data_IF_414086528488
#
_entry.id   IF_414086528488
#
_cell.length_a   1.000
_cell.length_b   1.000
_cell.length_c   1.000
_cell.angle_alpha   90.00
_cell.angle_beta   90.00
_cell.angle_gamma   90.00
#
_symmetry.space_group_name_H-M   'P 1'
#
loop_
_entity.id
_entity.type
_entity.pdbx_description
1 polymer ?
#
# COMPACT_ATOMS: atom_id res chain seq x y z
N UNK A 1 27.96 -10.74 3.26
CA UNK A 1 26.88 -9.43 3.46
C UNK A 1 25.73 -9.48 4.36
N UNK A 2 26.03 -8.75 5.20
CA UNK A 2 24.70 -8.36 6.37
C UNK A 2 23.94 -7.62 5.67
N UNK A 3 22.58 -8.05 5.59
CA UNK A 3 21.68 -7.32 5.35
C UNK A 3 21.62 -6.60 6.14
N UNK A 4 21.41 -5.18 6.87
CA UNK A 4 21.16 -4.84 8.27
C UNK A 4 19.61 -4.56 7.87
N UNK A 5 19.02 -5.07 8.63
CA UNK A 5 17.30 -4.55 8.75
C UNK A 5 17.32 -2.90 8.53
N UNK A 6 16.50 -1.98 7.68
CA UNK A 6 16.66 -0.52 8.18
C UNK A 6 16.50 -0.16 8.86
N UNK A 7 17.37 0.22 9.91
CA UNK A 7 17.38 1.37 11.19
C UNK A 7 16.59 2.74 10.72
N UNK A 8 15.01 2.35 10.87
CA UNK A 8 14.37 3.91 10.90
C UNK A 8 14.62 4.43 12.03
N UNK A 9 15.44 5.39 11.78
CA UNK A 9 15.46 6.42 12.33
C UNK A 9 14.51 7.74 12.23
N UNK A 10 13.47 7.66 13.54
CA UNK A 10 12.07 8.39 13.65
C UNK A 10 12.08 9.56 12.54
N UNK A 11 11.16 9.38 11.89
CA UNK A 11 9.74 9.96 11.58
C UNK A 11 8.94 8.82 11.77
N UNK A 12 7.50 9.46 12.78
CA UNK A 12 6.63 8.65 12.70
C UNK A 12 5.89 7.95 11.66
N UNK A 13 6.19 7.96 10.11
CA UNK A 13 5.74 7.85 9.03
C UNK A 13 6.92 7.33 8.44
N UNK A 14 6.50 5.66 8.32
CA UNK A 14 7.49 4.64 7.71
C UNK A 14 7.61 4.74 6.15
N UNK A 15 8.82 4.96 5.57
CA UNK A 15 9.14 4.73 4.28
C UNK A 15 10.01 3.29 4.37
N UNK A 16 9.38 2.17 3.24
CA UNK A 16 10.22 0.96 3.72
C UNK A 16 11.57 0.98 2.75
N UNK A 17 12.04 1.19 1.57
CA UNK A 17 12.36 1.00 0.78
C UNK A 17 13.13 2.93 0.22
N UNK A 18 14.76 2.50 0.20
CA UNK A 18 15.05 3.87 -0.65
C UNK A 18 16.05 3.52 -1.58
N UNK A 19 15.54 3.86 -3.18
CA UNK A 19 16.55 3.58 -4.24
C UNK A 19 16.68 4.32 -5.17
N UNK A 20 18.40 4.35 -5.46
CA UNK A 20 18.95 5.29 -6.22
C UNK A 20 19.57 4.64 -7.25
N UNK A 21 19.64 5.74 -8.79
CA UNK A 21 20.13 4.77 -10.13
C UNK A 21 19.24 4.45 -10.83
N UNK A 22 19.22 2.91 -11.67
CA UNK A 22 18.52 2.31 -12.33
C UNK A 22 17.61 1.56 -11.40
N UNK A 23 17.60 1.35 -10.24
CA UNK A 23 16.03 1.19 -9.37
C UNK A 23 15.28 1.77 -9.22
N UNK A 24 15.45 3.44 -9.52
CA UNK A 24 14.43 4.45 -9.72
C UNK A 24 13.63 4.33 -11.01
N UNK A 25 12.51 4.50 -11.12
CA UNK A 25 12.10 4.66 -12.45
C UNK A 25 12.22 5.98 -13.33
N UNK A 26 13.04 7.10 -12.57
CA UNK A 26 12.88 8.01 -13.32
C UNK A 26 14.42 8.63 -12.92
N UNK A 27 15.46 7.91 -12.54
CA UNK A 27 16.68 8.10 -12.33
C UNK A 27 17.20 8.86 -11.16
N UNK A 28 16.45 9.37 -10.34
CA UNK A 28 16.42 10.50 -9.33
C UNK A 28 16.32 9.64 -7.72
N UNK A 29 17.25 9.51 -6.72
CA UNK A 29 16.71 9.00 -5.13
C UNK A 29 15.19 8.94 -4.93
N UNK A 30 14.44 7.74 -5.09
CA UNK A 30 13.11 7.62 -4.87
C UNK A 30 13.11 6.54 -3.92
N UNK A 31 11.89 7.34 -2.94
CA UNK A 31 11.64 6.78 -1.51
C UNK A 31 10.33 5.86 -1.87
N UNK A 32 10.17 4.60 -1.44
CA UNK A 32 8.76 3.52 -1.60
C UNK A 32 8.62 3.13 -0.13
N UNK A 33 7.46 3.11 -0.32
CA UNK A 33 6.87 2.73 1.38
C UNK A 33 5.56 2.03 0.86
N UNK A 34 5.38 0.56 1.52
CA UNK A 34 4.57 -0.45 1.59
C UNK A 34 3.69 -0.39 2.26
N UNK A 35 2.41 -0.08 1.82
CA UNK A 35 1.51 0.35 2.13
C UNK A 35 -0.03 -0.90 2.26
N UNK A 36 -0.13 -1.54 3.55
CA UNK A 36 -1.19 -2.59 3.31
C UNK A 36 -2.64 -2.01 3.96
N UNK A 37 -3.35 -2.18 3.11
CA UNK A 37 -4.74 -1.76 3.34
C UNK A 37 -5.91 -2.84 3.78
N UNK A 38 -6.95 -3.37 4.76
CA UNK A 38 -7.75 -3.84 4.92
C UNK A 38 -9.07 -3.14 4.24
N UNK A 39 -9.74 -3.80 3.33
CA UNK A 39 -11.15 -3.07 2.83
C UNK A 39 -12.22 -3.03 4.08
N UNK A 40 -12.14 -3.63 5.02
CA UNK A 40 -13.05 -3.78 5.77
C UNK A 40 -12.48 -2.65 6.83
N UNK A 41 -11.37 -1.61 6.79
CA UNK A 41 -11.33 -0.51 7.74
C UNK A 41 -12.78 0.10 7.47
N UNK A 42 -12.78 1.30 8.66
CA UNK A 42 -13.67 2.43 8.55
C UNK A 42 -13.61 3.20 7.50
N UNK A 43 -12.81 3.65 7.29
CA UNK A 43 -12.20 4.53 5.74
C UNK A 43 -12.37 4.07 4.38
N UNK A 44 -12.28 2.34 4.61
CA UNK A 44 -12.26 1.51 3.30
C UNK A 44 -13.94 1.64 3.06
N UNK A 45 -14.42 0.92 3.74
CA UNK A 45 -15.92 0.62 3.83
C UNK A 45 -16.33 2.12 3.43
N UNK A 46 -16.70 3.04 4.25
CA UNK A 46 -16.91 4.46 3.38
C UNK A 46 -16.78 4.83 2.48
N UNK A 47 -15.33 4.79 1.36
CA UNK A 47 -14.64 5.12 0.63
C UNK A 47 -15.56 4.26 -0.36
N UNK A 48 -15.75 3.04 -0.65
CA UNK A 48 -16.58 1.67 -1.10
C UNK A 48 -17.89 1.81 -1.42
N UNK A 49 -18.72 2.38 -0.33
CA UNK A 49 -20.08 2.62 0.03
C UNK A 49 -20.21 3.98 -0.76
N UNK A 50 -19.33 5.34 -0.98
CA UNK A 50 -19.65 6.64 -1.75
C UNK A 50 -19.85 5.96 -3.09
N UNK A 51 -18.16 5.63 -3.43
CA UNK A 51 -18.54 4.96 -4.88
C UNK A 51 -19.12 3.94 -5.37
N UNK A 52 -19.52 3.02 -4.80
CA UNK A 52 -20.69 1.90 -5.22
C UNK A 52 -22.08 2.62 -5.44
N UNK A 53 -22.10 3.52 -4.61
CA UNK A 53 -23.22 4.45 -5.06
C UNK A 53 -23.46 5.16 -6.14
N UNK A 54 -22.39 6.08 -6.16
CA UNK A 54 -22.15 6.94 -7.58
C UNK A 54 -22.24 5.56 -8.97
N UNK A 55 -21.82 4.56 -8.92
CA UNK A 55 -21.49 3.72 -9.80
C UNK A 55 -23.10 3.15 -10.01
N UNK A 56 -23.34 2.31 -9.15
CA UNK A 56 -25.01 1.82 -9.29
C UNK A 56 -25.88 3.03 -9.73
N UNK A 57 -25.52 4.34 -9.02
CA UNK A 57 -26.90 5.33 -10.12
C UNK A 57 -26.50 5.79 -11.43
N UNK A 58 -25.13 5.37 -11.79
CA UNK A 58 -24.66 5.28 -12.99
C UNK A 58 -25.39 4.15 -13.88
N UNK A 59 -26.22 2.75 -13.74
CA UNK A 59 -25.89 2.04 -14.40
C UNK A 59 -25.27 1.07 -14.51
N UNK A 60 -24.07 1.38 -13.53
CA UNK A 60 -22.84 0.14 -14.04
C UNK A 60 -23.06 -1.31 -13.31
N UNK A 61 -22.38 -2.43 -13.59
CA UNK A 61 -23.07 -3.82 -13.57
C UNK A 61 -22.28 -4.16 -12.25
N UNK A 62 -22.61 -4.51 -11.30
CA UNK A 62 -22.04 -4.88 -10.10
C UNK A 62 -20.82 -5.20 -10.19
N UNK A 63 -19.90 -6.16 -11.10
CA UNK A 63 -18.62 -5.85 -11.63
C UNK A 63 -17.71 -4.87 -11.51
N UNK A 64 -18.29 -4.21 -12.09
CA UNK A 64 -17.46 -2.86 -12.56
C UNK A 64 -17.63 -1.78 -11.47
N UNK A 65 -18.65 -2.33 -10.73
CA UNK A 65 -19.29 -1.18 -9.27
C UNK A 65 -18.18 -1.43 -7.96
N UNK A 66 -18.22 -3.00 -7.67
CA UNK A 66 -16.98 -3.45 -6.93
C UNK A 66 -15.67 -2.95 -7.53
N UNK A 67 -15.06 -3.31 -8.55
CA UNK A 67 -13.84 -2.81 -8.86
C UNK A 67 -13.29 -1.63 -8.60
N UNK A 68 -13.89 -0.49 -9.23
CA UNK A 68 -14.21 0.69 -9.08
C UNK A 68 -13.98 0.76 -7.35
N UNK A 69 -15.16 0.43 -6.36
CA UNK A 69 -14.75 0.69 -4.89
C UNK A 69 -13.60 0.08 -4.59
N UNK A 70 -12.65 -0.77 -5.34
CA UNK A 70 -11.64 -1.18 -4.88
C UNK A 70 -10.11 -0.23 -4.91
N UNK A 71 -10.85 -0.17 -6.33
CA UNK A 71 -9.64 0.74 -7.13
C UNK A 71 -9.77 2.30 -6.23
N UNK A 72 -10.83 2.78 -5.83
CA UNK A 72 -10.87 3.95 -5.07
C UNK A 72 -10.59 4.31 -3.46
N UNK A 73 -10.69 2.78 -3.17
CA UNK A 73 -9.74 2.51 -2.02
C UNK A 73 -8.40 2.70 -1.95
N UNK A 74 -7.81 2.05 -2.99
CA UNK A 74 -6.37 1.93 -3.42
C UNK A 74 -6.18 2.76 -3.38
N UNK A 75 -6.52 4.63 -4.50
CA UNK A 75 -6.39 5.24 -4.92
C UNK A 75 -6.50 6.40 -3.71
N UNK A 76 -7.15 6.31 -3.01
CA UNK A 76 -7.45 7.30 -1.60
C UNK A 76 -6.25 6.89 -0.64
N UNK A 77 -5.81 6.30 -0.76
CA UNK A 77 -4.57 5.33 0.57
C UNK A 77 -3.13 6.29 -0.31
N UNK A 78 -3.26 5.88 -1.70
CA UNK A 78 -1.90 6.44 -2.21
C UNK A 78 -1.71 7.88 -2.71
N UNK A 79 -3.13 8.38 -2.70
CA UNK A 79 -2.95 9.98 -2.36
C UNK A 79 -2.80 10.70 -1.19
N UNK A 80 -3.12 10.21 0.07
CA UNK A 80 -2.97 10.77 0.88
C UNK A 80 -1.29 10.16 1.47
N UNK A 81 -0.68 9.43 1.25
CA UNK A 81 0.73 9.04 1.32
C UNK A 81 1.15 9.86 0.63
N UNK A 82 0.95 10.43 -0.87
CA UNK A 82 1.46 11.41 -1.51
C UNK A 82 1.75 12.60 -1.04
N UNK A 83 0.29 13.21 -0.86
CA UNK A 83 0.21 14.31 0.11
C UNK A 83 1.06 14.22 0.96
N UNK A 84 1.42 13.74 2.44
CA UNK A 84 2.16 13.35 3.48
C UNK A 84 3.59 13.35 3.39
N UNK A 85 3.97 12.83 2.05
CA UNK A 85 5.30 12.82 1.92
C UNK A 85 6.19 13.93 0.83
N UNK A 86 5.25 14.42 0.50
CA UNK A 86 5.76 15.46 -0.75
C UNK A 86 5.72 16.63 -0.28
N UNK A 87 5.31 17.05 0.76
CA UNK A 87 5.48 18.24 1.66
C UNK A 87 6.71 17.88 2.02
N UNK A 88 7.22 16.73 2.41
CA UNK A 88 8.76 16.37 3.06
C UNK A 88 9.89 16.55 2.35
N UNK A 89 9.55 15.55 0.91
CA UNK A 89 10.60 15.13 0.10
C UNK A 89 11.05 16.11 -0.88
N UNK A 90 9.92 16.43 -1.41
CA UNK A 90 10.18 17.74 -2.37
C UNK A 90 11.33 19.02 -1.77
N UNK A 91 11.40 19.32 -0.87
CA UNK A 91 13.00 20.16 0.01
C UNK A 91 13.96 19.24 -0.24
N UNK A 92 13.81 18.20 -0.28
CA UNK A 92 14.98 17.29 -0.57
C UNK A 92 15.29 16.97 -1.89
N UNK A 93 14.86 16.90 -2.89
CA UNK A 93 15.04 16.49 -4.34
C UNK A 93 14.04 14.94 -4.44
N UNK A 94 13.67 14.60 -3.19
CA UNK A 94 13.70 13.30 -3.31
C UNK A 94 12.31 12.76 -3.98
N UNK A 95 12.12 11.99 -4.93
CA UNK A 95 10.70 11.40 -5.27
C UNK A 95 10.43 10.36 -4.19
N UNK A 96 8.81 10.61 -4.54
CA UNK A 96 8.31 9.49 -3.48
C UNK A 96 7.42 8.53 -4.52
N UNK A 97 6.71 7.42 -3.89
CA UNK A 97 5.85 6.46 -4.69
C UNK A 97 5.53 5.64 -3.72
N UNK A 98 3.97 5.72 -3.19
CA UNK A 98 3.24 4.29 -2.63
C UNK A 98 3.40 3.44 -2.84
N UNK A 99 3.25 2.13 -3.08
CA UNK A 99 3.28 1.05 -2.79
C UNK A 99 2.20 0.49 -2.17
N UNK A 100 0.75 0.34 -2.83
CA UNK A 100 -0.66 0.63 -1.56
C UNK A 100 -1.54 -1.42 -2.28
N UNK A 101 -1.49 -1.98 -1.53
CA UNK A 101 -1.63 -3.18 -1.82
C UNK A 101 -2.69 -3.14 -0.68
N UNK A 102 -3.95 -4.15 -1.03
CA UNK A 102 -5.24 -4.49 -0.38
C UNK A 102 -4.20 -6.08 0.16
N UNK A 103 -5.36 -6.09 1.87
CA UNK A 103 -5.19 -7.25 2.52
C UNK A 103 -5.73 -8.78 1.63
N UNK A 104 -6.34 -8.44 0.51
CA UNK A 104 -7.14 -9.20 -0.44
C UNK A 104 -6.44 -9.97 -1.34
N UNK A 105 -5.59 -8.53 -2.20
CA UNK A 105 -4.77 -9.08 -3.26
C UNK A 105 -4.63 -8.25 -4.15
N UNK A 106 -5.66 -6.86 -4.15
CA UNK A 106 -5.33 -6.21 -5.21
C UNK A 106 -4.33 -5.05 -4.87
N UNK A 107 -3.31 -4.60 -5.69
CA UNK A 107 -2.70 -3.63 -6.08
C UNK A 107 -2.99 -2.14 -6.64
N UNK A 108 -2.45 -0.82 -6.47
CA UNK A 108 -2.14 0.30 -6.88
C UNK A 108 -1.38 -0.02 -8.09
N UNK A 109 -2.14 0.87 -8.88
CA UNK A 109 -1.46 1.02 -10.45
C UNK A 109 0.33 1.16 -10.70
N UNK A 110 0.62 2.25 -9.26
CA UNK A 110 2.05 2.10 -9.45
C UNK A 110 2.74 1.55 -8.81
N UNK A 111 1.79 0.75 -7.98
CA UNK A 111 2.73 -0.50 -7.00
C UNK A 111 2.63 -1.77 -7.93
N UNK A 112 1.88 -1.83 -9.32
CA UNK A 112 2.34 -3.01 -10.07
C UNK A 112 3.48 -2.68 -11.29
N UNK A 113 3.17 -1.28 -11.82
CA UNK A 113 4.30 -0.43 -12.22
C UNK A 113 5.54 -0.71 -11.68
N UNK A 114 5.82 -0.68 -10.64
CA UNK A 114 7.04 -0.27 -10.12
C UNK A 114 7.21 -1.96 -9.46
N UNK A 115 6.87 -2.57 -9.35
CA UNK A 115 7.25 -4.06 -9.61
C UNK A 115 7.55 -4.76 -10.59
N UNK A 116 6.92 -4.44 -11.75
CA UNK A 116 6.99 -4.72 -13.27
C UNK A 116 8.24 -4.12 -13.51
N UNK A 117 8.95 -2.78 -13.40
CA UNK A 117 10.32 -2.00 -13.72
C UNK A 117 11.64 -3.16 -12.45
N UNK A 118 10.94 -3.08 -11.08
CA UNK A 118 12.37 -4.01 -10.64
C UNK A 118 12.04 -5.07 -11.04
N UNK A 119 11.16 -6.39 -11.73
CA UNK A 119 11.66 -7.74 -11.85
C UNK A 119 12.27 -7.54 -13.50
N UNK A 120 12.24 -6.46 -14.40
CA UNK A 120 12.95 -6.37 -15.52
C UNK A 120 14.76 -5.62 -15.31
N UNK A 121 15.03 -5.31 -14.50
CA UNK A 121 16.32 -4.62 -13.31
C UNK A 121 16.97 -5.88 -12.59
N UNK A 122 16.34 -6.29 -11.45
CA UNK A 122 16.76 -7.01 -10.46
C UNK A 122 17.05 -8.09 -11.14
N UNK A 123 18.45 -9.08 -10.75
CA UNK A 123 18.76 -10.43 -11.23
C UNK A 123 18.14 -11.30 -10.56
N UNK A 124 17.57 -11.11 -8.73
CA UNK A 124 17.14 -11.80 -8.01
C UNK A 124 15.31 -11.20 -7.57
N UNK A 125 15.08 -10.87 -8.81
CA UNK A 125 13.66 -10.28 -8.08
C UNK A 125 12.98 -11.23 -7.47
N UNK A 126 12.86 -12.82 -8.07
CA UNK A 126 12.37 -13.49 -7.72
C UNK A 126 12.08 -14.15 -5.90
N UNK A 127 13.39 -13.86 -5.40
CA UNK A 127 14.04 -14.14 -3.87
C UNK A 127 12.89 -13.25 -3.35
N UNK A 128 13.49 -11.36 -3.79
CA UNK A 128 12.85 -10.19 -3.16
C UNK A 128 11.24 -10.42 -3.10
N UNK A 129 10.64 -10.94 -4.10
CA UNK A 129 9.07 -10.95 -4.15
C UNK A 129 8.85 -12.33 -3.37
N UNK A 130 9.31 -13.27 -3.33
CA UNK A 130 9.08 -14.50 -2.01
C UNK A 130 8.77 -13.58 -0.49
N UNK A 131 10.31 -13.08 -0.41
CA UNK A 131 10.44 -12.26 0.97
C UNK A 131 9.00 -11.31 0.94
N UNK A 132 8.65 -10.87 0.57
CA UNK A 132 7.85 -9.47 -0.03
C UNK A 132 6.86 -10.45 0.41
N UNK A 133 6.07 -11.29 -0.43
CA UNK A 133 4.99 -11.86 0.03
C UNK A 133 4.95 -12.94 1.26
N UNK A 134 5.88 -13.36 1.81
CA UNK A 134 5.75 -13.11 3.47
C UNK A 134 5.29 -12.52 4.16
N UNK A 135 6.10 -11.45 3.73
CA UNK A 135 5.76 -10.34 4.97
C UNK A 135 4.41 -9.83 4.80
N UNK A 136 3.71 -9.94 3.49
CA UNK A 136 2.26 -9.66 3.40
C UNK A 136 1.55 -11.07 3.96
N UNK A 137 2.33 -11.93 3.98
CA UNK A 137 0.97 -12.89 4.77
C UNK A 137 1.01 -13.06 5.94
N UNK A 138 2.58 -12.74 6.44
CA UNK A 138 2.51 -12.48 8.07
C UNK A 138 1.81 -11.10 8.80
N UNK A 139 1.91 -9.97 8.06
CA UNK A 139 0.79 -8.64 8.43
C UNK A 139 -0.61 -9.33 7.99
N UNK A 140 -1.25 -9.92 7.13
CA UNK A 140 -2.29 -10.34 6.83
C UNK A 140 -2.72 -11.43 7.87
N UNK A 141 -2.06 -11.78 8.61
CA UNK A 141 -2.56 -12.90 10.06
C UNK A 141 -2.69 -12.55 11.45
N UNK A 142 -1.07 -11.14 10.94
CA UNK A 142 -1.45 -10.42 12.58
C UNK A 142 -2.46 -9.50 12.68
N UNK A 143 -2.75 -9.05 11.60
CA UNK A 143 -4.29 -8.17 11.51
C UNK A 143 -5.50 -8.68 11.55
N UNK A 144 -5.64 -10.29 11.64
CA UNK A 144 -6.89 -11.32 11.74
C UNK A 144 -6.57 -11.70 12.91
N UNK A 145 -5.87 -12.31 13.62
CA UNK A 145 -5.58 -12.71 14.19
C UNK A 145 -5.63 -11.52 15.63
N UNK A 146 -5.56 -10.08 15.55
CA UNK A 146 -5.62 -9.03 16.30
C UNK A 146 -6.88 -8.68 15.73
N UNK A 147 -7.69 -8.99 15.21
CA UNK A 147 -9.22 -8.97 15.02
C UNK A 147 -10.10 -9.88 15.91
N UNK A 148 -9.57 -11.22 15.81
CA UNK A 148 -9.99 -11.91 16.45
C UNK A 148 -9.94 -12.16 18.06
N UNK A 149 -9.15 -11.56 18.92
CA UNK A 149 -8.67 -11.01 20.27
C UNK A 149 -8.98 -10.02 20.54
N UNK A 150 -9.99 -9.31 20.34
CA UNK A 150 -10.69 -7.94 20.79
C UNK A 150 -11.92 -8.97 21.52
N UNK A 151 -11.65 -8.84 23.31
CA UNK A 151 -12.56 -9.37 24.09
C UNK A 151 -14.00 -8.81 23.65
N UNK A 152 -14.85 -9.64 23.88
CA UNK A 152 -16.18 -9.12 23.88
C UNK A 152 -16.68 -8.55 24.88
N UNK A 153 -15.86 -7.74 25.50
CA UNK A 153 -16.66 -7.37 26.95
C UNK A 153 -16.39 -6.00 26.84
N UNK A 154 -17.15 -5.15 25.96
CA UNK A 154 -17.58 -4.02 26.93
C UNK A 154 -19.19 -3.59 26.36
N UNK A 155 -19.75 -4.41 26.71
CA UNK A 155 -21.63 -3.58 26.88
C UNK A 155 -21.80 -4.07 28.23
N UNK A 156 -22.26 -2.85 28.76
CA UNK A 156 -23.28 -2.09 29.72
C UNK A 156 -22.23 -1.79 31.20
N UNK A 157 -21.94 -0.49 31.59
CA UNK A 157 -23.31 0.02 31.79
C UNK A 157 -23.21 1.38 31.66
#
# INVERSE_FOLDING_TARGET
>A
MVIREPQLVGDHHRTDLRVSGAGAPRGILTEFDFTFISTSAVEATRTAYTTSKRQLAAGKSPCVTAQSALDAILERKAVAKTVLYQQRLAQRGISFIPLVFSLEGAAHPAATATLKHWKSIMPFFSFFFSTFSTYLLRSRVQTFALRHHEPKDVIAT
#
